data_IF_322660498751
#
_entry.id   IF_322660498751
#
_cell.length_a   1.000
_cell.length_b   1.000
_cell.length_c   1.000
_cell.angle_alpha   90.00
_cell.angle_beta   90.00
_cell.angle_gamma   90.00
#
_symmetry.space_group_name_H-M   'P 1'
#
loop_
_entity.id
_entity.type
_entity.pdbx_description
1 polymer ?
#
# COMPACT_ATOMS: atom_id res chain seq x y z
N UNK A 1 8.68 35.00 0.08
CA UNK A 1 8.60 34.42 1.00
C UNK A 1 8.00 33.26 0.98
N UNK A 2 8.97 32.24 -0.10
CA UNK A 2 8.63 31.11 -0.62
C UNK A 2 9.31 30.66 -0.74
N UNK A 3 10.60 30.40 0.07
CA UNK A 3 11.26 29.22 -0.26
C UNK A 3 11.76 28.76 0.83
N UNK A 4 11.16 28.62 2.23
CA UNK A 4 11.29 27.73 3.17
C UNK A 4 10.76 26.05 3.04
N UNK A 5 10.06 25.80 2.21
CA UNK A 5 9.12 24.55 2.09
C UNK A 5 10.11 23.61 1.23
N UNK A 6 10.79 24.11 -0.05
CA UNK A 6 11.19 22.89 -1.12
C UNK A 6 11.91 22.63 -0.17
N UNK A 7 12.86 23.50 0.64
CA UNK A 7 14.19 22.99 1.10
C UNK A 7 14.35 22.10 1.93
N UNK A 8 13.28 22.03 3.17
CA UNK A 8 12.99 20.75 3.84
C UNK A 8 12.49 19.70 3.09
N UNK A 9 12.31 19.58 2.33
CA UNK A 9 11.15 18.09 1.35
C UNK A 9 12.68 17.39 0.95
N UNK A 10 13.52 18.54 0.59
CA UNK A 10 14.89 17.91 0.25
C UNK A 10 15.99 17.70 0.66
N UNK A 11 15.92 17.75 2.18
CA UNK A 11 16.42 17.08 3.17
C UNK A 11 16.63 15.79 3.51
N UNK A 12 14.92 15.08 3.57
CA UNK A 12 14.62 14.27 3.91
C UNK A 12 15.23 12.60 2.90
N UNK A 13 15.46 13.19 1.35
CA UNK A 13 16.34 12.65 0.30
C UNK A 13 17.72 12.69 0.84
N UNK A 14 18.25 13.22 1.30
CA UNK A 14 19.98 13.65 1.05
C UNK A 14 20.71 12.90 2.09
N UNK A 15 20.43 11.68 3.05
CA UNK A 15 21.52 10.69 3.44
C UNK A 15 20.90 9.51 3.33
N UNK A 16 21.07 8.59 1.99
CA UNK A 16 21.72 7.07 1.88
C UNK A 16 22.86 7.33 1.44
N UNK A 17 23.87 6.98 2.55
CA UNK A 17 25.45 6.16 1.95
C UNK A 17 25.17 4.72 0.91
N UNK A 18 26.46 4.68 -0.10
CA UNK A 18 26.34 3.62 -0.89
C UNK A 18 26.61 2.78 -0.36
N UNK A 19 25.69 1.70 0.41
CA UNK A 19 26.29 0.28 0.40
C UNK A 19 26.21 -0.29 -1.00
N UNK A 20 27.31 -0.81 -0.96
CA UNK A 20 27.98 -1.37 -2.27
C UNK A 20 27.42 -2.76 -2.35
N UNK A 21 26.30 -2.90 -3.53
CA UNK A 21 25.84 -4.02 -3.63
C UNK A 21 26.56 -4.84 -4.57
N UNK A 22 27.31 -5.79 -4.26
CA UNK A 22 27.96 -6.53 -4.83
C UNK A 22 27.41 -6.92 -6.49
N UNK A 23 28.53 -6.80 -7.32
CA UNK A 23 28.38 -6.76 -8.93
C UNK A 23 28.14 -8.88 -9.02
N UNK A 24 28.00 -9.61 -8.03
CA UNK A 24 27.67 -10.89 -8.16
C UNK A 24 26.13 -11.50 -8.44
N UNK A 25 24.97 -10.44 -8.20
CA UNK A 25 23.71 -10.45 -7.80
C UNK A 25 23.59 -10.48 -9.52
N UNK A 26 23.75 -9.73 -10.34
CA UNK A 26 23.25 -8.96 -11.65
C UNK A 26 23.64 -9.68 -12.57
N UNK A 27 25.14 -10.77 -12.26
CA UNK A 27 25.52 -12.14 -13.35
C UNK A 27 24.47 -13.12 -13.02
N UNK A 28 24.35 -13.20 -11.69
CA UNK A 28 23.19 -14.80 -11.22
C UNK A 28 22.17 -14.44 -12.52
N UNK A 29 21.39 -13.19 -12.05
CA UNK A 29 19.62 -13.37 -13.01
C UNK A 29 19.82 -13.15 -14.46
N UNK A 30 21.13 -12.71 -14.75
CA UNK A 30 21.30 -13.02 -16.39
C UNK A 30 21.08 -14.16 -17.12
N UNK A 31 22.15 -14.51 -16.67
CA UNK A 31 22.28 -16.47 -16.74
C UNK A 31 21.04 -17.08 -16.24
N UNK A 32 20.30 -16.98 -15.48
CA UNK A 32 18.96 -17.94 -15.09
C UNK A 32 17.91 -17.63 -16.09
N UNK A 33 17.52 -16.24 -16.77
CA UNK A 33 16.54 -15.63 -17.44
C UNK A 33 17.23 -16.61 -19.11
N UNK A 34 18.73 -16.03 -19.53
CA UNK A 34 19.14 -16.96 -20.53
C UNK A 34 18.65 -18.95 -20.58
N UNK A 35 18.89 -19.60 -19.48
CA UNK A 35 18.67 -20.88 -19.25
C UNK A 35 16.75 -20.89 -19.09
N UNK A 36 16.58 -19.96 -18.85
CA UNK A 36 14.46 -20.26 -19.00
C UNK A 36 14.26 -20.11 -20.55
N UNK A 37 14.87 -19.02 -21.16
CA UNK A 37 14.53 -19.16 -23.09
C UNK A 37 15.32 -20.00 -23.69
N UNK A 38 16.21 -20.91 -23.49
CA UNK A 38 16.17 -21.80 -24.28
C UNK A 38 15.72 -23.45 -23.64
N UNK A 39 14.64 -23.59 -22.54
CA UNK A 39 14.04 -24.56 -22.18
C UNK A 39 12.61 -24.02 -22.89
N UNK A 40 12.33 -23.30 -22.88
CA UNK A 40 11.03 -22.56 -23.91
C UNK A 40 10.84 -23.06 -25.03
N UNK A 41 11.86 -23.31 -26.11
CA UNK A 41 11.84 -23.66 -27.38
C UNK A 41 11.89 -24.85 -27.41
N UNK A 42 12.01 -25.99 -26.88
CA UNK A 42 11.70 -27.82 -27.05
C UNK A 42 10.84 -27.81 -26.60
N UNK A 43 9.49 -27.65 -26.70
CA UNK A 43 8.49 -28.49 -26.51
C UNK A 43 7.24 -28.03 -26.92
N UNK A 44 7.44 -28.28 -28.79
CA UNK A 44 5.90 -28.77 -29.72
C UNK A 44 5.48 -30.19 -29.31
N UNK A 45 4.80 -30.70 -28.75
CA UNK A 45 4.11 -32.02 -28.97
C UNK A 45 2.34 -31.72 -28.41
N UNK A 46 2.13 -32.39 -29.75
CA UNK A 46 1.25 -32.69 -29.97
C UNK A 46 -0.50 -32.84 -28.58
N UNK A 47 -1.46 -32.94 -28.94
CA UNK A 47 -2.63 -33.08 -28.45
C UNK A 47 -3.14 -34.06 -29.19
N UNK A 48 -3.91 -35.59 -28.40
CA UNK A 48 -4.81 -36.68 -28.60
C UNK A 48 -6.14 -36.21 -27.70
N UNK A 49 -7.36 -36.07 -28.07
CA UNK A 49 -8.58 -36.16 -28.17
C UNK A 49 -8.92 -36.89 -26.68
N UNK A 50 -10.14 -36.46 -26.00
CA UNK A 50 -11.26 -36.88 -25.27
C UNK A 50 -11.67 -37.92 -25.53
N UNK A 51 -12.03 -39.10 -24.49
CA UNK A 51 -12.48 -40.18 -23.84
C UNK A 51 -12.72 -40.35 -22.63
N UNK A 52 -14.46 -40.34 -22.59
CA UNK A 52 -14.74 -40.69 -21.14
C UNK A 52 -14.08 -41.25 -20.49
N UNK A 53 -14.29 -41.57 -18.90
CA UNK A 53 -14.60 -42.58 -18.40
C UNK A 53 -15.62 -42.13 -17.00
N UNK A 54 -16.27 -42.31 -16.22
CA UNK A 54 -17.61 -41.92 -15.10
C UNK A 54 -17.21 -43.61 -14.58
N UNK A 55 -16.64 -43.56 -13.50
CA UNK A 55 -17.49 -44.58 -12.45
C UNK A 55 -16.83 -44.53 -11.33
N UNK A 56 -17.76 -44.73 -10.03
CA UNK A 56 -16.87 -44.68 -8.47
C UNK A 56 -16.14 -45.36 -7.99
N UNK A 57 -14.91 -45.84 -7.59
CA UNK A 57 -14.40 -47.01 -6.33
C UNK A 57 -13.84 -46.34 -5.27
N UNK A 58 -14.68 -47.14 -4.22
CA UNK A 58 -14.30 -46.95 -2.74
C UNK A 58 -13.06 -46.64 -1.90
N UNK A 59 -13.09 -45.98 -1.23
CA UNK A 59 -11.60 -45.64 -0.32
C UNK A 59 -11.47 -46.81 0.56
N UNK A 60 -10.08 -47.39 0.74
CA UNK A 60 -9.30 -48.12 1.83
C UNK A 60 -9.20 -47.85 2.70
N UNK A 61 -9.95 -48.71 3.77
CA UNK A 61 -9.92 -48.29 4.93
C UNK A 61 -8.75 -48.06 6.10
N UNK A 62 -8.56 -46.98 6.46
CA UNK A 62 -7.47 -46.76 7.71
C UNK A 62 -6.62 -47.59 7.97
N UNK A 63 -5.40 -47.83 8.99
CA UNK A 63 -4.73 -48.63 9.36
C UNK A 63 -5.16 -48.40 10.72
N UNK A 64 -5.72 -49.32 11.43
CA UNK A 64 -5.93 -48.95 13.41
C UNK A 64 -4.35 -48.75 14.03
N UNK A 65 -4.29 -47.92 14.55
CA UNK A 65 -2.87 -47.35 15.61
C UNK A 65 -3.09 -48.57 16.75
N UNK A 66 -2.06 -48.67 16.29
CA UNK A 66 -1.58 -49.70 17.63
C UNK A 66 -1.00 -48.57 19.09
N UNK A 67 -1.22 -48.38 20.20
CA UNK A 67 -0.87 -48.03 21.25
C UNK A 67 0.63 -48.64 21.81
N UNK A 68 1.16 -48.18 21.42
CA UNK A 68 2.92 -48.75 22.21
C UNK A 68 3.41 -47.32 22.55
N UNK A 69 2.53 -47.71 24.37
CA UNK A 69 3.40 -46.69 25.52
C UNK A 69 4.52 -46.75 25.36
N UNK A 70 4.97 -45.69 25.95
CA UNK A 70 6.86 -45.54 26.77
C UNK A 70 7.85 -45.13 25.74
N UNK A 71 7.75 -43.14 25.34
CA UNK A 71 8.80 -42.91 25.49
C UNK A 71 8.50 -41.09 25.84
N UNK A 72 8.51 -40.54 26.82
CA UNK A 72 8.78 -39.47 27.28
C UNK A 72 10.05 -38.47 26.80
N UNK A 73 9.76 -38.37 25.68
CA UNK A 73 10.49 -37.34 24.93
C UNK A 73 9.83 -36.06 25.48
N UNK A 74 10.40 -35.02 26.11
CA UNK A 74 10.10 -33.61 25.87
C UNK A 74 10.48 -33.06 24.87
N UNK A 75 9.11 -33.25 23.70
CA UNK A 75 8.84 -32.23 23.26
C UNK A 75 8.77 -30.82 23.85
N UNK A 76 9.82 -29.99 23.28
CA UNK A 76 10.45 -28.71 23.63
C UNK A 76 9.28 -28.16 22.82
N UNK A 77 7.88 -27.65 23.19
CA UNK A 77 7.37 -26.66 22.59
C UNK A 77 7.97 -25.50 22.41
N UNK A 78 8.71 -25.41 21.57
CA UNK A 78 9.33 -23.94 20.64
C UNK A 78 8.14 -22.93 21.02
N UNK A 79 8.37 -22.35 22.23
CA UNK A 79 7.62 -21.01 21.88
C UNK A 79 7.78 -19.89 20.90
N UNK A 80 6.68 -19.78 19.86
CA UNK A 80 6.27 -18.61 18.91
C UNK A 80 7.06 -17.07 19.33
N UNK A 81 8.38 -16.56 18.87
CA UNK A 81 8.71 -15.49 19.47
C UNK A 81 7.51 -14.54 19.45
N UNK A 82 7.49 -13.42 20.45
CA UNK A 82 6.56 -12.31 20.29
C UNK A 82 6.14 -11.66 19.42
N UNK A 83 7.89 -11.07 18.21
CA UNK A 83 7.89 -10.61 17.30
C UNK A 83 8.37 -11.07 16.06
N UNK A 84 7.59 -10.64 14.99
CA UNK A 84 8.33 -11.49 13.90
C UNK A 84 9.03 -9.96 12.81
N UNK A 85 10.23 -9.91 12.95
CA UNK A 85 11.28 -9.36 12.83
C UNK A 85 11.59 -9.74 11.47
N UNK A 86 11.23 -11.06 10.23
CA UNK A 86 12.09 -11.33 9.67
C UNK A 86 11.55 -11.90 8.66
N UNK A 87 10.18 -12.47 8.81
CA UNK A 87 9.22 -12.58 7.36
C UNK A 87 8.82 -12.18 6.49
N UNK A 88 8.79 -10.80 7.19
CA UNK A 88 8.50 -9.27 6.39
C UNK A 88 9.09 -8.38 6.43
N UNK A 89 9.48 -8.03 5.10
CA UNK A 89 10.78 -7.11 4.65
C UNK A 89 10.65 -5.49 4.48
N UNK A 90 9.06 -5.31 5.03
CA UNK A 90 8.10 -3.93 5.08
C UNK A 90 7.80 -3.52 6.17
N UNK A 91 7.72 -4.33 7.46
CA UNK A 91 7.09 -4.20 8.53
C UNK A 91 7.76 -5.60 9.70
N UNK A 92 7.93 -5.18 11.19
CA UNK A 92 8.16 -5.57 12.19
C UNK A 92 6.81 -5.89 12.82
N UNK A 93 6.60 -6.96 13.28
CA UNK A 93 5.17 -6.91 13.71
C UNK A 93 5.56 -7.67 15.16
N UNK A 94 4.83 -7.41 16.62
CA UNK A 94 4.61 -8.53 17.69
C UNK A 94 3.14 -8.56 17.68
N UNK A 95 2.76 -9.73 18.28
CA UNK A 95 1.51 -10.24 18.31
C UNK A 95 1.39 -10.95 19.57
N UNK A 96 0.70 -10.48 20.81
CA UNK A 96 0.69 -10.74 21.82
C UNK A 96 -0.74 -11.07 22.87
N UNK A 97 -0.72 -12.08 23.34
CA UNK A 97 -1.86 -12.24 24.07
C UNK A 97 -1.80 -13.24 25.50
N UNK A 98 -2.82 -12.41 26.13
CA UNK A 98 -2.43 -12.65 27.50
C UNK A 98 -2.42 -11.61 28.40
N UNK A 99 -1.64 -11.33 29.91
CA UNK A 99 -1.21 -10.05 30.80
C UNK A 99 -0.46 -9.11 30.11
N UNK A 100 -0.64 -7.97 29.34
CA UNK A 100 -0.12 -7.19 28.11
C UNK A 100 -0.44 -5.58 29.30
N UNK A 101 1.13 -5.40 29.32
CA UNK A 101 1.19 -3.63 30.08
C UNK A 101 2.10 -2.59 28.97
N UNK A 102 1.63 -1.95 28.78
CA UNK A 102 1.80 -0.96 27.73
C UNK A 102 2.31 -0.02 28.98
N UNK A 103 3.63 0.56 28.90
CA UNK A 103 4.08 1.95 29.29
C UNK A 103 4.43 2.95 28.80
N UNK A 104 3.90 3.92 27.97
CA UNK A 104 4.34 4.52 27.05
C UNK A 104 5.50 5.50 27.30
N UNK A 105 5.54 5.66 28.84
CA UNK A 105 6.40 7.27 28.95
C UNK A 105 7.81 6.20 28.84
N UNK A 106 7.76 5.08 28.88
CA UNK A 106 9.59 4.95 28.82
C UNK A 106 8.96 4.21 27.29
N UNK A 107 8.47 4.00 26.13
CA UNK A 107 8.00 2.93 24.98
C UNK A 107 8.10 1.98 25.13
N UNK A 108 7.82 1.44 26.63
CA UNK A 108 7.80 -0.26 26.60
C UNK A 108 6.92 -1.02 26.46
N UNK A 109 6.70 -1.98 26.17
CA UNK A 109 5.47 -3.30 26.24
C UNK A 109 5.83 -4.23 26.80
N UNK A 110 5.40 -4.78 27.78
CA UNK A 110 6.07 -5.81 28.54
C UNK A 110 4.62 -7.35 28.21
N UNK A 111 5.04 -8.49 28.00
CA UNK A 111 4.45 -9.61 28.11
C UNK A 111 4.68 -10.43 29.41
N UNK A 112 3.43 -10.01 30.66
CA UNK A 112 4.04 -10.61 31.26
C UNK A 112 3.59 -12.15 32.14
N UNK A 113 4.48 -12.88 32.53
CA UNK A 113 4.46 -14.47 32.39
C UNK A 113 4.98 -15.10 33.41
N UNK A 114 4.14 -16.07 34.05
CA UNK A 114 4.91 -17.05 35.51
C UNK A 114 5.77 -17.95 34.90
N UNK A 115 5.73 -18.13 33.50
CA UNK A 115 6.57 -19.51 33.34
C UNK A 115 7.87 -19.47 32.23
N UNK A 116 8.31 -18.52 33.19
CA UNK A 116 9.66 -18.47 32.81
C UNK A 116 10.62 -19.46 33.08
N UNK A 117 11.44 -20.77 32.27
CA UNK A 117 11.86 -21.59 32.23
C UNK A 117 13.29 -21.55 32.27
N UNK A 118 14.39 -20.10 32.12
CA UNK A 118 15.48 -19.90 31.67
C UNK A 118 15.97 -18.57 31.63
N UNK A 119 16.95 -18.17 32.48
CA UNK A 119 17.16 -16.97 32.72
C UNK A 119 17.07 -16.16 31.05
N UNK A 120 17.44 -16.71 30.27
CA UNK A 120 17.82 -16.47 28.47
C UNK A 120 16.67 -16.13 27.77
N UNK A 121 15.31 -16.78 28.39
CA UNK A 121 14.27 -16.38 28.03
C UNK A 121 13.99 -14.50 28.67
N UNK A 122 13.85 -13.96 29.61
CA UNK A 122 13.68 -12.80 30.07
C UNK A 122 14.75 -12.37 29.49
N UNK A 123 15.60 -12.35 29.13
CA UNK A 123 16.55 -11.45 28.10
C UNK A 123 16.18 -11.21 26.76
N UNK A 124 15.45 -11.89 26.34
CA UNK A 124 14.86 -11.71 24.96
C UNK A 124 13.94 -10.36 24.94
N UNK A 125 14.46 -9.70 24.03
CA UNK A 125 13.35 -8.31 24.18
C UNK A 125 13.91 -7.64 21.94
N UNK A 126 12.91 -7.21 21.71
CA UNK A 126 12.88 -6.60 20.62
C UNK A 126 12.97 -4.95 20.51
N UNK A 127 13.10 -4.42 19.78
CA UNK A 127 13.17 -2.90 19.54
C UNK A 127 12.27 -2.65 18.11
N UNK A 128 10.93 -2.18 17.80
CA UNK A 128 10.32 -2.00 16.79
C UNK A 128 9.73 -0.49 16.66
N UNK A 129 9.88 -0.17 15.45
CA UNK A 129 9.61 0.82 15.03
C UNK A 129 8.31 0.76 14.21
N UNK A 130 6.37 0.98 15.15
CA UNK A 130 5.55 -0.09 14.40
C UNK A 130 4.94 1.46 12.97
N UNK A 131 5.61 1.24 12.13
CA UNK A 131 5.08 1.47 10.84
C UNK A 131 6.23 1.01 10.06
N UNK A 132 5.37 0.95 8.46
CA UNK A 132 5.79 -0.14 7.39
C UNK A 132 6.69 0.37 6.47
N UNK A 133 7.76 0.47 6.96
CA UNK A 133 8.87 0.91 5.80
C UNK A 133 10.48 0.78 6.46
N UNK A 134 10.22 -0.13 7.02
CA UNK A 134 11.77 -1.04 7.37
C UNK A 134 12.92 -0.87 6.55
N UNK A 135 13.60 -0.61 6.85
CA UNK A 135 15.07 -0.56 6.05
C UNK A 135 14.81 1.18 5.53
N UNK A 136 13.82 1.95 5.50
CA UNK A 136 14.00 3.38 5.12
C UNK A 136 14.23 4.00 6.33
N UNK A 137 16.02 4.61 5.89
CA UNK A 137 15.81 5.31 7.30
C UNK A 137 15.16 7.03 7.18
N UNK A 138 14.91 7.45 6.39
CA UNK A 138 14.51 8.52 6.11
C UNK A 138 12.88 8.53 6.82
N UNK A 139 12.02 7.52 6.25
CA UNK A 139 10.94 7.38 6.48
C UNK A 139 10.51 7.25 8.75
N UNK A 140 11.33 6.54 8.66
CA UNK A 140 11.62 6.17 9.91
C UNK A 140 12.46 6.83 10.59
N UNK A 141 13.01 8.27 11.08
CA UNK A 141 13.84 8.59 11.33
C UNK A 141 12.75 9.52 12.36
N UNK A 142 11.79 9.23 12.36
CA UNK A 142 10.92 10.34 12.76
C UNK A 142 9.61 9.41 13.73
N UNK A 143 9.92 8.46 13.61
CA UNK A 143 9.28 6.93 14.37
C UNK A 143 9.72 6.69 15.72
N UNK A 144 9.50 6.57 16.80
CA UNK A 144 9.75 6.40 18.15
C UNK A 144 9.43 5.05 17.89
N UNK A 145 11.16 4.25 18.51
CA UNK A 145 11.15 3.07 18.80
C UNK A 145 10.73 2.58 20.11
N UNK A 146 10.12 1.36 19.90
CA UNK A 146 9.52 0.40 21.30
C UNK A 146 10.35 -0.78 21.72
N UNK A 147 10.32 -0.74 22.78
CA UNK A 147 11.51 -2.38 23.55
C UNK A 147 9.82 -2.95 23.61
N UNK A 148 9.95 -4.17 23.20
CA UNK A 148 8.53 -5.45 23.56
C UNK A 148 9.75 -6.12 24.10
N UNK A 149 9.14 -6.77 25.32
CA UNK A 149 10.10 -7.78 26.34
C UNK A 149 9.17 -8.71 27.17
N UNK A 150 9.83 -9.90 27.66
CA UNK A 150 8.73 -10.39 29.09
C UNK A 150 8.96 -9.85 30.09
N UNK A 151 8.56 -10.05 31.26
CA UNK A 151 8.39 -9.53 32.41
C UNK A 151 8.17 -10.87 33.26
N UNK A 152 8.77 -10.80 34.25
CA UNK A 152 8.53 -12.24 35.40
C UNK A 152 7.36 -11.79 36.26
N UNK A 153 6.57 -12.42 36.72
CA UNK A 153 5.87 -12.29 37.59
C UNK A 153 6.21 -12.08 39.03
N UNK A 154 7.28 -12.44 39.34
CA UNK A 154 8.24 -12.07 40.48
C UNK A 154 8.74 -10.86 40.40
N UNK A 155 8.78 -10.24 39.55
CA UNK A 155 9.82 -8.61 39.57
C UNK A 155 8.10 -7.82 39.78
N UNK A 156 8.76 -6.72 40.55
CA UNK A 156 8.24 -5.61 40.79
C UNK A 156 7.34 -4.76 39.12
N UNK A 157 6.10 -5.34 39.30
CA UNK A 157 5.22 -5.44 37.68
C UNK A 157 4.42 -3.80 38.18
N UNK A 158 4.86 -3.04 36.54
CA UNK A 158 4.25 -1.79 36.60
C UNK A 158 2.51 -2.11 36.70
N UNK A 159 2.20 -1.12 38.34
CA UNK A 159 0.76 -1.60 38.36
C UNK A 159 0.11 -0.73 36.94
N UNK A 160 -0.89 -2.09 37.05
CA UNK A 160 -2.41 -0.98 35.54
C UNK A 160 -3.35 0.13 36.35
N UNK A 161 -2.96 0.95 35.82
CA UNK A 161 -3.60 2.66 36.13
C UNK A 161 -4.93 2.54 35.21
N UNK A 162 -5.48 1.74 33.82
CA UNK A 162 -6.21 1.18 33.06
C UNK A 162 -6.54 -0.15 32.70
N UNK A 163 -7.04 -1.05 32.91
CA UNK A 163 -7.46 -2.29 32.32
C UNK A 163 -8.55 -1.93 30.98
N UNK A 164 -7.76 -2.78 30.19
CA UNK A 164 -8.77 -2.86 28.66
C UNK A 164 -9.43 -4.36 28.78
N UNK A 165 -10.60 -4.52 28.30
CA UNK A 165 -11.02 -5.89 28.01
C UNK A 165 -10.98 -6.44 26.58
N UNK A 166 -10.49 -5.00 25.40
CA UNK A 166 -10.55 -5.18 24.12
C UNK A 166 -8.81 -5.19 23.79
N UNK A 167 -8.83 -5.95 22.60
CA UNK A 167 -7.05 -5.84 22.20
C UNK A 167 -6.88 -4.42 22.04
N UNK A 168 -5.44 -4.17 21.60
CA UNK A 168 -4.76 -2.71 21.16
C UNK A 168 -3.75 -2.95 20.35
N UNK A 169 -3.67 -1.98 18.85
CA UNK A 169 -2.98 -1.80 17.56
C UNK A 169 -2.23 -0.69 17.67
N UNK A 170 -1.33 -1.12 18.13
CA UNK A 170 0.10 0.30 18.53
C UNK A 170 0.34 0.47 16.83
N UNK A 171 0.25 1.54 16.35
CA UNK A 171 1.07 2.49 15.11
C UNK A 171 1.39 3.90 15.32
N UNK A 172 2.35 4.03 14.27
CA UNK A 172 2.97 4.96 13.88
C UNK A 172 2.31 6.26 12.74
N UNK A 173 2.12 7.16 12.78
CA UNK A 173 1.89 8.43 11.79
C UNK A 173 3.07 8.79 11.13
N UNK A 174 3.85 8.55 11.44
CA UNK A 174 5.54 9.00 10.53
C UNK A 174 5.63 8.72 9.69
N UNK A 175 6.75 8.85 9.32
CA UNK A 175 7.14 8.12 7.58
C UNK A 175 6.84 9.30 6.39
N UNK A 176 6.38 8.91 5.40
CA UNK A 176 5.57 10.14 4.65
C UNK A 176 4.52 10.57 4.52
N UNK A 177 4.12 11.25 5.58
CA UNK A 177 2.48 11.52 5.55
C UNK A 177 2.41 13.08 5.10
N UNK A 178 1.63 12.90 4.49
CA UNK A 178 1.37 14.34 3.77
C UNK A 178 1.32 14.19 2.40
N UNK A 179 1.58 12.97 1.64
CA UNK A 179 1.42 12.12 0.41
C UNK A 179 0.50 11.03 0.30
N UNK A 180 -0.04 11.44 -0.28
CA UNK A 180 -1.58 10.79 -0.11
C UNK A 180 -1.38 9.26 -0.55
N UNK A 181 -0.57 8.71 -1.29
CA UNK A 181 -0.22 7.55 -1.80
C UNK A 181 0.23 6.34 -0.56
N UNK A 182 1.80 7.62 0.33
CA UNK A 182 2.03 6.92 1.25
C UNK A 182 0.73 6.81 2.26
N UNK A 183 0.36 7.63 2.92
CA UNK A 183 -1.07 7.94 3.26
C UNK A 183 -2.02 6.43 3.67
N UNK A 184 -2.10 5.76 2.68
CA UNK A 184 -2.89 5.05 2.40
C UNK A 184 -2.40 3.78 2.04
N UNK A 185 -1.12 3.36 1.45
CA UNK A 185 -0.34 2.50 1.01
C UNK A 185 -0.02 1.76 2.37
N UNK A 186 0.84 3.40 3.13
CA UNK A 186 1.67 2.40 4.44
C UNK A 186 0.79 2.40 5.33
N UNK A 187 -0.09 2.72 5.53
CA UNK A 187 -1.11 3.46 7.04
C UNK A 187 -2.64 2.52 6.83
N UNK A 188 -3.40 3.45 5.79
CA UNK A 188 -4.83 2.57 5.74
C UNK A 188 -4.90 1.28 5.49
N UNK A 189 -4.55 0.86 4.15
CA UNK A 189 -4.55 -0.52 4.38
C UNK A 189 -3.92 -1.44 5.13
N UNK A 190 -2.53 -1.32 5.84
CA UNK A 190 -2.23 -2.05 7.08
C UNK A 190 -3.28 -2.15 8.08
N UNK A 191 -3.53 -0.91 8.43
CA UNK A 191 -4.51 -0.75 9.52
C UNK A 191 -5.50 -1.50 9.35
N UNK A 192 -6.35 -1.71 8.52
CA UNK A 192 -7.60 -2.41 7.57
C UNK A 192 -7.35 -3.60 7.45
N UNK A 193 -5.98 -4.35 7.22
CA UNK A 193 -5.80 -5.48 7.65
C UNK A 193 -5.09 -6.00 8.86
N UNK A 194 -5.27 -5.13 9.41
CA UNK A 194 -4.55 -5.13 10.58
C UNK A 194 -5.98 -5.20 12.04
N UNK A 195 -7.16 -4.71 11.34
CA UNK A 195 -8.04 -4.32 12.81
C UNK A 195 -9.01 -4.64 12.18
N UNK A 196 -9.52 -4.93 10.90
CA UNK A 196 -11.12 -5.24 9.98
C UNK A 196 -11.85 -6.59 10.96
N UNK A 197 -10.54 -7.81 11.77
CA UNK A 197 -11.49 -9.22 12.35
C UNK A 197 -12.00 -8.47 13.85
N UNK A 198 -11.62 -7.62 13.80
CA UNK A 198 -12.00 -7.36 15.63
C UNK A 198 -13.16 -7.06 15.33
N UNK A 199 -13.86 -6.32 14.10
CA UNK A 199 -15.26 -5.48 14.21
C UNK A 199 -15.26 -4.23 14.98
N UNK A 200 -14.16 -3.33 15.08
CA UNK A 200 -14.35 -2.48 15.74
C UNK A 200 -14.07 -2.64 16.96
N UNK A 201 -13.96 -3.92 17.86
CA UNK A 201 -13.61 -4.44 19.24
C UNK A 201 -12.60 -4.52 19.52
N UNK A 202 -11.68 -3.11 19.26
CA UNK A 202 -9.92 -2.69 19.35
C UNK A 202 -9.76 -1.45 19.35
N UNK A 203 -8.69 -1.19 20.29
CA UNK A 203 -8.33 0.46 20.53
C UNK A 203 -7.11 0.05 19.94
N UNK A 204 -6.91 1.66 19.12
CA UNK A 204 -5.89 1.89 18.65
C UNK A 204 -5.05 3.18 19.59
N UNK A 205 -3.89 2.48 19.71
CA UNK A 205 -2.34 3.97 20.73
C UNK A 205 -1.49 4.06 19.02
N UNK A 206 -1.81 5.24 19.09
CA UNK A 206 -0.69 5.85 17.67
C UNK A 206 0.39 6.55 18.21
N UNK A 207 1.34 6.44 17.90
CA UNK A 207 2.87 7.31 18.33
C UNK A 207 2.68 8.45 16.94
N UNK A 208 3.91 9.78 17.56
CA UNK A 208 3.82 10.52 16.52
C UNK A 208 2.01 11.48 15.65
N UNK A 209 1.10 11.25 16.72
CA UNK A 209 0.09 11.26 16.38
C UNK A 209 -0.59 12.84 15.71
N UNK A 210 -1.08 12.89 14.91
CA UNK A 210 -0.94 14.11 13.59
C UNK A 210 -1.95 14.51 13.79
N UNK A 211 -2.47 15.70 14.49
CA UNK A 211 -4.04 15.77 14.32
C UNK A 211 -4.25 16.50 13.35
N UNK A 212 -4.35 16.97 12.03
CA UNK A 212 -4.44 17.17 10.94
C UNK A 212 -4.69 15.42 9.82
N UNK A 213 -4.28 14.60 10.13
CA UNK A 213 -4.35 13.21 10.06
C UNK A 213 -5.27 12.63 10.63
N UNK A 214 -5.44 12.78 11.57
CA UNK A 214 -6.50 12.52 12.46
C UNK A 214 -7.73 12.75 12.12
N UNK A 215 -8.43 14.20 11.70
CA UNK A 215 -9.17 14.76 11.18
C UNK A 215 -9.40 14.25 9.85
N UNK A 216 -8.34 14.25 8.94
CA UNK A 216 -8.62 13.55 7.41
C UNK A 216 -9.15 12.42 7.52
N UNK A 217 -9.22 11.21 8.49
CA UNK A 217 -9.26 9.94 9.05
C UNK A 217 -10.30 9.64 9.77
N UNK A 218 -10.72 10.59 10.36
CA UNK A 218 -11.46 10.02 11.45
C UNK A 218 -12.96 9.22 11.26
N UNK A 219 -13.43 9.68 9.98
CA UNK A 219 -14.31 8.71 9.51
C UNK A 219 -13.96 6.51 9.29
N UNK A 220 -12.35 7.01 9.00
CA UNK A 220 -12.48 5.28 8.64
C UNK A 220 -11.83 5.20 9.95
N UNK A 221 -11.09 5.82 10.89
CA UNK A 221 -10.72 5.56 11.72
C UNK A 221 -11.92 4.89 13.17
N UNK A 222 -12.88 5.84 13.11
CA UNK A 222 -14.25 5.39 13.59
C UNK A 222 -15.03 4.19 13.76
N UNK A 223 -14.59 3.87 12.03
CA UNK A 223 -15.35 2.32 11.47
C UNK A 223 -14.26 1.40 11.67
N UNK A 224 -13.16 1.39 12.42
CA UNK A 224 -12.05 0.19 12.56
C UNK A 224 -12.11 0.07 13.82
N UNK A 225 -12.42 1.27 14.85
CA UNK A 225 -12.53 1.61 16.11
C UNK A 225 -13.40 1.92 16.98
N UNK A 226 -14.05 1.32 17.53
CA UNK A 226 -15.33 2.21 18.65
C UNK A 226 -14.77 2.83 19.63
N UNK A 227 -13.40 2.11 20.30
CA UNK A 227 -12.79 3.25 21.07
C UNK A 227 -12.08 4.73 20.91
N UNK A 228 -11.96 4.96 22.48
CA UNK A 228 -11.18 6.09 22.50
C UNK A 228 -9.95 5.81 21.47
N UNK A 229 -8.98 6.75 20.78
CA UNK A 229 -7.59 7.06 20.14
C UNK A 229 -6.88 7.37 21.39
N UNK A 230 -5.51 6.71 21.72
CA UNK A 230 -4.57 7.40 23.16
C UNK A 230 -3.55 7.53 22.01
N UNK A 231 -3.05 8.87 22.22
CA UNK A 231 -1.85 9.31 22.11
C UNK A 231 -0.86 8.73 22.79
N UNK A 232 -0.12 7.93 22.26
CA UNK A 232 0.84 7.06 23.21
C UNK A 232 1.79 7.52 23.36
N UNK A 233 2.41 9.07 22.73
CA UNK A 233 3.74 9.53 22.71
C UNK A 233 3.21 10.68 24.56
N UNK A 234 2.17 11.08 24.58
CA UNK A 234 1.79 11.48 25.80
C UNK A 234 0.78 11.00 27.08
N UNK A 235 0.76 9.56 26.63
CA UNK A 235 0.57 8.83 27.40
C UNK A 235 0.70 8.62 29.05
N UNK A 236 0.66 8.71 30.08
CA UNK A 236 1.47 8.86 31.46
C UNK A 236 1.02 7.37 32.21
N UNK A 237 -0.20 6.91 31.69
CA UNK A 237 -0.66 5.60 31.90
C UNK A 237 -0.19 4.13 31.95
N UNK A 238 -0.20 3.47 32.68
CA UNK A 238 0.10 2.17 32.69
C UNK A 238 -1.22 1.24 32.19
N UNK A 239 -1.03 1.09 30.71
CA UNK A 239 -2.19 0.23 30.40
C UNK A 239 -2.21 -1.34 30.06
N UNK A 240 -3.03 -1.61 30.28
CA UNK A 240 -3.10 -3.16 30.72
C UNK A 240 -4.10 -3.94 29.20
N UNK A 241 -3.70 -4.54 28.59
CA UNK A 241 -4.50 -5.54 27.60
C UNK A 241 -4.41 -6.78 27.39
N UNK A 242 -5.67 -7.56 26.94
CA UNK A 242 -5.84 -8.73 26.54
C UNK A 242 -4.85 -9.31 25.55
N UNK A 243 -4.49 -8.57 25.02
CA UNK A 243 -3.88 -8.73 23.28
C UNK A 243 -3.15 -7.14 23.08
N UNK A 244 -2.67 -7.59 22.76
CA UNK A 244 -1.38 -6.26 21.84
C UNK A 244 -0.76 -6.65 20.33
N UNK A 245 -1.08 -5.78 19.73
CA UNK A 245 -0.47 -6.11 18.53
C UNK A 245 0.39 -4.68 17.88
N UNK A 246 2.14 -4.91 18.06
CA UNK A 246 2.77 -3.66 17.70
C UNK A 246 3.38 -3.92 16.22
N UNK A 247 3.12 -2.62 15.48
CA UNK A 247 3.29 -2.60 14.55
C UNK A 247 1.72 -3.06 13.22
N UNK A 248 1.73 -2.92 12.07
CA UNK A 248 0.55 -2.88 11.08
C UNK A 248 1.01 -4.34 9.96
N UNK A 249 0.38 -4.86 9.49
CA UNK A 249 0.42 -5.67 8.28
C UNK A 249 0.52 -5.09 6.82
N UNK A 250 1.48 -5.18 6.83
CA UNK A 250 2.24 -4.91 5.49
C UNK A 250 2.32 -5.65 4.63
N UNK A 251 1.63 -5.99 3.35
CA UNK A 251 1.75 -6.80 2.30
C UNK A 251 2.45 -6.74 1.14
N UNK A 252 2.09 -5.52 -0.16
CA UNK A 252 2.31 -4.95 -0.81
C UNK A 252 1.84 -3.59 -1.10
N UNK A 253 2.52 -2.93 -1.80
CA UNK A 253 2.41 -1.32 -2.27
C UNK A 253 0.56 -1.48 -2.92
N UNK A 254 0.07 -0.64 -1.98
CA UNK A 254 -1.82 -0.36 -2.36
C UNK A 254 -2.50 -1.61 -2.68
N UNK A 255 -1.71 -2.54 -2.31
CA UNK A 255 -2.44 -3.99 -2.33
C UNK A 255 -2.86 -4.71 -1.00
N UNK A 256 -3.12 -5.65 -1.24
CA UNK A 256 -3.68 -6.92 -0.07
C UNK A 256 -3.33 -8.32 -0.49
N UNK A 257 -2.65 -9.07 0.11
CA UNK A 257 -2.49 -10.60 -0.59
C UNK A 257 -3.60 -11.25 0.16
N UNK A 258 -4.42 -12.00 -0.38
CA UNK A 258 -5.66 -12.70 0.19
C UNK A 258 -4.80 -14.13 1.02
N UNK A 259 -4.09 -14.29 0.83
CA UNK A 259 -2.93 -16.07 1.00
C UNK A 259 -2.86 -15.24 2.87
N UNK A 260 -2.23 -14.20 3.26
CA UNK A 260 -1.79 -13.67 4.28
C UNK A 260 -2.90 -12.64 4.89
N UNK A 261 -3.93 -12.36 4.28
CA UNK A 261 -5.02 -11.96 5.74
C UNK A 261 -6.44 -12.33 5.58
N UNK A 262 -6.17 -14.00 5.14
CA UNK A 262 -7.09 -14.93 5.79
C UNK A 262 -8.44 -14.48 4.69
N UNK A 263 -8.05 -14.18 3.35
CA UNK A 263 -8.86 -14.40 2.40
C UNK A 263 -9.32 -12.85 2.12
N UNK A 264 -8.90 -12.27 3.02
CA UNK A 264 -9.56 -10.31 2.70
C UNK A 264 -8.75 -9.85 1.33
N UNK A 265 -9.66 -9.28 0.43
CA UNK A 265 -9.00 -8.74 -0.66
C UNK A 265 -8.70 -7.36 -0.73
N UNK A 266 -7.87 -6.53 -1.95
CA UNK A 266 -8.38 -4.96 -2.41
C UNK A 266 -9.53 -5.16 -2.60
N UNK A 267 -10.79 -5.67 -3.17
CA UNK A 267 -12.07 -5.50 -3.40
C UNK A 267 -12.74 -4.90 -1.95
N UNK A 268 -12.70 -6.01 -0.61
CA UNK A 268 -13.14 -6.11 0.18
C UNK A 268 -13.12 -4.11 1.05
N UNK A 269 -11.66 -3.84 0.73
CA UNK A 269 -10.64 -2.75 1.43
C UNK A 269 -11.84 -1.62 0.52
N UNK A 270 -12.19 -1.80 -1.22
CA UNK A 270 -12.81 -0.78 -1.82
C UNK A 270 -14.25 -0.89 -0.91
N UNK A 271 -14.49 -1.96 -0.88
CA UNK A 271 -16.11 -1.71 -0.46
C UNK A 271 -16.34 -1.13 1.22
N UNK A 272 -15.23 -1.35 1.72
CA UNK A 272 -15.05 -1.19 2.91
C UNK A 272 -14.77 0.97 2.85
N UNK A 273 -14.17 1.23 2.02
CA UNK A 273 -13.85 2.34 1.92
C UNK A 273 -15.43 3.23 1.44
N UNK A 274 -16.02 2.78 0.41
CA UNK A 274 -17.17 3.30 0.32
C UNK A 274 -18.66 3.17 1.05
N UNK A 275 -18.81 2.29 1.70
CA UNK A 275 -19.27 2.18 2.72
C UNK A 275 -19.11 3.01 4.08
N UNK A 276 -17.82 3.06 4.58
CA UNK A 276 -17.21 4.09 5.46
C UNK A 276 -17.97 5.76 5.54
N UNK A 277 -17.84 5.98 3.31
CA UNK A 277 -18.36 7.57 3.51
C UNK A 277 -19.39 7.92 3.05
N UNK A 278 -20.06 6.37 2.86
CA UNK A 278 -21.58 6.26 2.42
C UNK A 278 -21.37 6.77 0.76
N UNK A 279 -20.52 6.32 -0.06
CA UNK A 279 -20.57 6.70 -1.40
C UNK A 279 -22.01 5.77 -1.78
N UNK A 280 -22.90 6.62 -3.28
CA UNK A 280 -23.57 5.88 -3.42
C UNK A 280 -23.28 5.13 -5.01
N UNK A 281 -22.48 5.09 -5.03
CA UNK A 281 -22.13 3.86 -6.45
C UNK A 281 -20.93 2.67 -5.84
N UNK A 282 -21.75 1.60 -5.94
CA UNK A 282 -20.88 0.57 -6.04
C UNK A 282 -20.34 0.02 -7.37
N UNK A 283 -21.13 0.35 -8.59
CA UNK A 283 -20.93 0.23 -9.54
C UNK A 283 -20.85 0.86 -10.83
N UNK A 284 -19.90 1.11 -11.52
CA UNK A 284 -19.42 2.00 -12.76
C UNK A 284 -20.98 1.93 -13.52
N UNK A 285 -21.35 2.58 -14.60
CA UNK A 285 -22.06 2.37 -15.55
C UNK A 285 -22.01 1.58 -16.61
N UNK A 286 -22.86 0.66 -16.89
CA UNK A 286 -22.63 -0.14 -17.99
C UNK A 286 -23.39 0.28 -18.94
N UNK A 287 -22.68 0.58 -20.03
CA UNK A 287 -23.08 0.90 -21.78
C UNK A 287 -23.76 0.03 -22.53
N UNK A 288 -25.16 -0.09 -22.31
CA UNK A 288 -25.49 -1.08 -22.72
C UNK A 288 -26.12 -0.18 -24.60
N UNK A 289 -27.30 -0.81 -25.05
CA UNK A 289 -28.12 -0.53 -26.46
C UNK A 289 -28.29 1.30 -26.36
N UNK A 290 -28.33 1.64 -25.11
CA UNK A 290 -28.15 2.66 -24.68
C UNK A 290 -27.35 3.95 -24.93
N UNK A 291 -27.53 4.50 -26.12
CA UNK A 291 -26.23 5.73 -26.93
C UNK A 291 -26.29 6.66 -25.85
N UNK A 292 -27.46 7.37 -25.08
CA UNK A 292 -27.90 8.88 -24.74
C UNK A 292 -27.20 8.61 -23.48
N UNK A 293 -27.09 7.50 -22.81
CA UNK A 293 -25.88 7.65 -21.54
C UNK A 293 -24.81 7.96 -22.06
N UNK A 294 -23.95 9.02 -21.25
CA UNK A 294 -22.47 9.56 -20.96
C UNK A 294 -22.10 9.60 -19.83
N UNK A 295 -20.93 8.39 -19.65
CA UNK A 295 -20.33 8.54 -18.57
C UNK A 295 -19.29 9.12 -18.23
N UNK A 296 -19.24 9.55 -16.93
CA UNK A 296 -18.09 10.59 -15.92
C UNK A 296 -16.99 10.26 -16.17
N UNK A 297 -16.46 11.38 -16.63
CA UNK A 297 -14.35 10.97 -16.48
C UNK A 297 -13.80 12.19 -15.66
N UNK A 298 -13.49 11.61 -14.47
CA UNK A 298 -12.52 12.73 -14.02
C UNK A 298 -10.91 12.88 -14.32
N UNK A 299 -11.18 13.40 -14.26
CA UNK A 299 -9.74 14.37 -14.96
C UNK A 299 -8.74 14.75 -13.39
N UNK A 300 -7.52 14.28 -13.31
CA UNK A 300 -6.87 14.74 -11.97
C UNK A 300 -5.88 16.04 -12.69
N UNK A 301 -6.31 17.17 -12.20
CA UNK A 301 -5.97 18.48 -12.20
C UNK A 301 -4.58 18.82 -11.07
N UNK A 302 -3.65 18.56 -11.53
CA UNK A 302 -2.19 18.86 -10.40
C UNK A 302 -1.58 20.48 -10.53
N UNK A 303 -1.53 21.25 -9.88
CA UNK A 303 -1.33 22.60 -10.01
C UNK A 303 0.40 22.23 -9.65
N UNK A 304 1.28 21.78 -9.13
CA UNK A 304 2.57 21.80 -8.61
C UNK A 304 3.55 20.89 -9.80
N UNK A 305 3.46 19.83 -9.91
CA UNK A 305 4.42 18.63 -10.74
C UNK A 305 3.59 18.10 -11.27
N UNK A 306 3.82 17.52 -12.55
CA UNK A 306 3.18 16.31 -13.85
C UNK A 306 2.18 16.70 -14.03
N UNK A 307 1.77 17.92 -14.43
CA UNK A 307 0.56 18.81 -14.58
C UNK A 307 0.12 18.64 -16.21
N UNK A 308 -0.91 18.27 -16.38
CA UNK A 308 -1.62 18.68 -17.73
C UNK A 308 -1.19 19.71 -18.31
N UNK A 309 -0.34 20.60 -19.00
CA UNK A 309 -0.30 21.79 -19.38
C UNK A 309 -1.20 22.27 -20.66
N UNK A 310 -2.08 21.50 -21.34
CA UNK A 310 -3.32 21.69 -22.16
C UNK A 310 -4.86 21.06 -21.21
N UNK A 311 -4.75 20.80 -20.25
CA UNK A 311 -5.89 20.29 -19.63
C UNK A 311 -7.19 20.77 -20.09
N UNK A 312 -7.78 22.22 -20.88
CA UNK A 312 -8.38 22.23 -21.37
C UNK A 312 -9.07 21.96 -22.54
N UNK A 313 -7.79 21.47 -23.84
CA UNK A 313 -8.26 20.67 -24.38
C UNK A 313 -8.02 19.21 -24.70
N UNK A 314 -7.74 18.27 -23.48
CA UNK A 314 -7.76 17.22 -23.36
C UNK A 314 -9.78 16.93 -22.49
N UNK A 315 -10.15 17.43 -21.80
CA UNK A 315 -11.44 18.20 -21.53
C UNK A 315 -12.38 18.00 -22.91
N UNK A 316 -12.22 19.29 -23.63
CA UNK A 316 -12.89 19.07 -24.95
C UNK A 316 -12.86 17.77 -25.49
N UNK A 317 -11.95 16.76 -25.90
CA UNK A 317 -11.82 15.94 -26.61
C UNK A 317 -12.41 14.27 -25.65
N UNK A 318 -12.34 14.66 -24.01
CA UNK A 318 -12.87 13.90 -23.38
C UNK A 318 -14.87 13.44 -24.25
N UNK A 319 -15.30 15.12 -23.84
CA UNK A 319 -16.62 15.27 -24.42
C UNK A 319 -16.83 14.91 -25.23
N UNK A 320 -15.80 14.89 -26.86
CA UNK A 320 -16.26 14.52 -27.93
C UNK A 320 -16.20 13.17 -28.65
N UNK A 321 -15.42 12.60 -27.27
CA UNK A 321 -15.47 11.03 -27.44
C UNK A 321 -16.58 10.40 -26.67
N UNK A 322 -17.75 11.18 -25.61
CA UNK A 322 -18.80 10.81 -25.27
C UNK A 322 -19.04 10.68 -24.06
N UNK A 323 -17.88 11.25 -23.29
CA UNK A 323 -17.36 11.33 -21.55
C UNK A 323 -18.25 12.33 -21.60
N UNK A 324 -19.09 12.52 -20.16
CA UNK A 324 -19.25 13.89 -19.48
C UNK A 324 -17.44 14.62 -18.82
N UNK A 325 -16.86 15.20 -18.89
CA UNK A 325 -15.30 15.46 -18.07
C UNK A 325 -15.91 16.12 -16.83
N UNK A 326 -15.21 15.84 -16.32
CA UNK A 326 -15.15 16.53 -14.57
C UNK A 326 -13.84 16.59 -14.38
N UNK A 327 -13.30 17.68 -14.17
CA UNK A 327 -11.91 18.61 -14.00
C UNK A 327 -11.96 18.79 -12.37
N UNK A 328 -10.86 18.04 -11.95
CA UNK A 328 -10.78 18.48 -9.80
C UNK A 328 -9.67 18.13 -10.03
N UNK A 329 -8.97 19.17 -8.98
CA UNK A 329 -8.06 18.89 -7.95
C UNK A 329 -8.12 19.12 -6.84
N UNK A 330 -7.73 18.31 -5.63
CA UNK A 330 -8.24 18.40 -4.53
C UNK A 330 -7.55 19.88 -3.65
N UNK A 331 -8.89 20.47 -2.87
CA UNK A 331 -8.31 21.99 -2.54
C UNK A 331 -7.95 21.76 -1.50
N UNK A 332 -6.66 22.79 -0.82
CA UNK A 332 -6.64 22.88 0.43
C UNK A 332 -7.50 22.41 2.10
N UNK A 333 -9.12 23.26 1.56
CA UNK A 333 -9.92 23.03 2.45
C UNK A 333 -10.73 22.15 2.11
N UNK A 334 -10.75 21.06 1.21
CA UNK A 334 -12.07 20.09 0.78
C UNK A 334 -11.51 18.85 1.68
N UNK A 335 -12.84 18.66 2.20
CA UNK A 335 -12.73 17.43 2.94
C UNK A 335 -12.41 15.95 2.03
N UNK A 336 -11.92 14.80 2.63
CA UNK A 336 -11.50 13.50 1.87
C UNK A 336 -12.73 13.27 1.74
N UNK A 337 -13.98 13.43 2.71
CA UNK A 337 -15.36 12.90 1.69
C UNK A 337 -16.14 13.43 0.90
N UNK A 338 -15.89 15.01 0.63
CA UNK A 338 -16.06 15.85 -0.46
C UNK A 338 -15.84 15.13 -1.51
N UNK A 339 -14.27 14.67 -1.84
CA UNK A 339 -13.96 14.80 -2.77
C UNK A 339 -13.84 13.02 -3.32
N UNK A 340 -14.06 12.33 -2.31
CA UNK A 340 -14.40 10.56 -2.51
C UNK A 340 -15.82 10.66 -2.99
N UNK A 341 -16.32 11.95 -2.68
CA UNK A 341 -18.10 11.98 -3.43
C UNK A 341 -18.06 12.20 -5.18
N UNK A 342 -17.10 13.13 -5.28
CA UNK A 342 -16.85 13.20 -6.47
C UNK A 342 -16.39 12.37 -7.10
N UNK A 343 -15.08 11.62 -7.20
CA UNK A 343 -14.28 10.36 -7.17
C UNK A 343 -15.59 9.29 -7.60
N UNK A 344 -16.59 9.21 -6.68
CA UNK A 344 -17.42 7.95 -6.54
C UNK A 344 -18.45 8.32 -7.56
N UNK A 345 -18.66 9.48 -7.70
CA UNK A 345 -19.79 9.77 -9.18
C UNK A 345 -19.15 9.92 -10.18
N UNK A 346 -17.97 9.60 -10.85
CA UNK A 346 -17.16 9.17 -12.05
C UNK A 346 -17.39 7.63 -12.48
N UNK A 347 -17.19 7.35 -13.87
CA UNK A 347 -17.21 6.13 -14.11
C UNK A 347 -15.54 5.77 -14.71
N UNK A 348 -14.96 6.76 -14.86
CA UNK A 348 -13.32 6.61 -15.35
C UNK A 348 -12.67 7.79 -14.36
N UNK A 349 -10.94 7.51 -14.47
CA UNK A 349 -10.11 8.35 -13.59
C UNK A 349 -9.57 8.58 -14.90
N UNK A 350 -8.80 9.68 -15.13
CA UNK A 350 -7.29 9.86 -15.89
C UNK A 350 -6.71 10.78 -15.02
N UNK A 351 -5.41 10.63 -15.03
CA UNK A 351 -4.41 11.35 -14.23
C UNK A 351 -2.91 10.50 -14.76
N UNK A 352 -2.06 12.03 -14.94
CA UNK A 352 -0.42 11.79 -14.65
C UNK A 352 -0.07 10.42 -13.50
N UNK A 353 0.82 9.48 -13.57
CA UNK A 353 0.76 8.85 -12.60
C UNK A 353 1.90 9.68 -10.92
N UNK A 354 1.42 9.23 -9.83
CA UNK A 354 1.69 9.95 -8.64
C UNK A 354 0.01 10.01 -8.31
N UNK A 355 0.81 10.34 -6.56
CA UNK A 355 -0.49 10.71 -5.40
C UNK A 355 -1.82 11.00 -5.73
N UNK A 356 -1.84 11.94 -6.97
CA UNK A 356 -3.27 12.44 -7.39
C UNK A 356 -4.50 10.83 -7.40
N UNK A 357 -3.61 9.68 -8.73
CA UNK A 357 -4.49 8.74 -8.85
C UNK A 357 -4.99 7.92 -7.35
N UNK A 358 -4.25 8.18 -6.95
CA UNK A 358 -4.61 7.01 -5.49
C UNK A 358 -6.10 7.48 -4.84
N UNK A 359 -6.50 8.10 -5.34
CA UNK A 359 -7.64 8.37 -4.97
C UNK A 359 -8.94 7.43 -5.96
N UNK A 360 -8.52 6.42 -7.07
CA UNK A 360 -8.88 5.41 -7.25
C UNK A 360 -9.41 4.47 -6.19
N UNK A 361 -9.15 4.73 -4.91
CA UNK A 361 -9.84 3.57 -4.17
C UNK A 361 -11.65 4.09 -3.87
N UNK A 362 -11.89 5.36 -4.26
CA UNK A 362 -13.35 5.58 -4.31
C UNK A 362 -14.33 5.48 -5.61
N UNK A 363 -13.22 5.14 -6.15
CA UNK A 363 -14.02 4.72 -7.62
C UNK A 363 -15.21 3.67 -7.52
N UNK A 364 -15.91 3.72 -8.12
CA UNK A 364 -17.29 2.27 -8.38
C UNK A 364 -16.68 1.55 -8.60
N UNK A 365 -16.93 -0.28 -8.43
CA UNK A 365 -16.33 -1.44 -9.05
C UNK A 365 -16.44 -1.25 -10.83
N UNK A 366 -16.12 -1.69 -11.83
CA UNK A 366 -16.02 -1.67 -12.65
C UNK A 366 -15.71 -0.81 -13.59
N UNK A 367 -15.12 0.59 -13.32
CA UNK A 367 -14.81 1.46 -13.59
C UNK A 367 -13.09 1.71 -14.11
N UNK A 368 -12.72 2.60 -15.04
CA UNK A 368 -11.86 2.72 -15.55
C UNK A 368 -10.80 3.63 -15.17
N UNK A 369 -9.33 2.89 -14.94
CA UNK A 369 -8.13 4.14 -14.77
C UNK A 369 -7.49 4.25 -15.95
N UNK A 370 -7.05 5.12 -16.45
CA UNK A 370 -6.38 5.72 -17.39
C UNK A 370 -5.23 6.20 -16.37
N UNK A 371 -4.00 5.61 -16.91
CA UNK A 371 -2.75 6.43 -16.10
C UNK A 371 -2.09 6.91 -16.90
N UNK A 372 -1.56 7.89 -17.58
CA UNK A 372 -0.55 8.33 -17.94
C UNK A 372 0.83 8.62 -17.79
N UNK A 373 1.10 7.64 -18.04
CA UNK A 373 2.94 7.33 -17.69
C UNK A 373 4.22 8.47 -18.00
N UNK A 374 4.53 9.61 -16.87
CA UNK A 374 5.35 10.54 -17.91
C UNK A 374 6.71 9.93 -18.27
N UNK A 375 7.65 10.46 -18.83
CA UNK A 375 8.94 10.02 -19.33
C UNK A 375 9.83 9.79 -17.96
N UNK A 376 10.76 8.96 -18.38
CA UNK A 376 11.26 8.56 -16.97
C UNK A 376 12.20 6.68 -17.54
N UNK A 377 11.13 5.80 -17.97
CA UNK A 377 11.03 4.09 -18.27
C UNK A 377 10.40 4.15 -16.98
N UNK A 378 9.38 4.88 -16.62
CA UNK A 378 8.34 4.75 -15.56
C UNK A 378 7.18 3.75 -15.56
N UNK A 379 7.44 2.54 -16.87
CA UNK A 379 6.04 1.84 -17.09
C UNK A 379 5.65 0.68 -15.84
N UNK A 380 6.91 -0.11 -15.70
CA UNK A 380 6.40 -1.08 -14.79
C UNK A 380 6.80 -0.76 -13.09
N UNK A 381 7.36 0.48 -12.97
CA UNK A 381 6.78 1.36 -11.21
C UNK A 381 5.11 1.68 -12.01
N UNK A 382 4.85 2.48 -13.00
CA UNK A 382 3.68 2.72 -12.74
C UNK A 382 2.27 1.78 -12.61
N UNK A 383 2.70 0.63 -13.51
CA UNK A 383 1.68 -0.87 -13.62
C UNK A 383 1.96 -1.48 -12.00
N UNK A 384 2.89 -1.50 -11.27
CA UNK A 384 2.84 -2.32 -9.87
C UNK A 384 2.01 -0.99 -8.91
N UNK A 385 2.14 0.16 -9.04
CA UNK A 385 2.02 0.75 -8.12
C UNK A 385 0.35 1.11 -8.50
N UNK A 386 -0.45 1.48 -9.40
CA UNK A 386 -2.08 1.72 -9.69
C UNK A 386 -2.27 0.59 -10.61
N UNK A 387 -1.81 -0.21 -11.74
CA UNK A 387 -2.21 -1.32 -12.84
C UNK A 387 -2.72 -2.30 -11.93
N UNK A 388 -1.70 -2.90 -10.98
CA UNK A 388 -1.96 -4.06 -9.87
C UNK A 388 -3.00 -3.72 -9.21
N UNK A 389 -3.30 -2.64 -8.25
CA UNK A 389 -4.43 -2.42 -7.30
C UNK A 389 -5.55 -2.14 -7.74
N UNK A 390 -5.80 -1.66 -9.25
CA UNK A 390 -6.70 -1.62 -9.59
C UNK A 390 -7.12 -2.82 -10.12
N UNK A 391 -6.50 -3.77 -10.81
CA UNK A 391 -7.37 -4.75 -11.41
C UNK A 391 -7.83 -5.80 -9.72
N UNK A 392 -6.45 -6.18 -8.97
CA UNK A 392 -7.24 -6.29 -7.36
C UNK A 392 -8.69 -5.58 -7.40
N UNK A 393 -8.66 -4.68 -7.24
CA UNK A 393 -10.23 -4.03 -6.49
C UNK A 393 -11.39 -3.94 -8.10
N UNK A 394 -11.10 -4.95 -8.55
CA UNK A 394 -12.26 -5.02 -9.76
C UNK A 394 -12.71 -3.90 -10.70
N UNK A 395 -11.57 -3.14 -10.77
CA UNK A 395 -11.95 -2.26 -11.85
C UNK A 395 -10.78 -2.63 -13.46
N UNK A 396 -10.82 -1.96 -13.92
CA UNK A 396 -10.50 -2.03 -15.40
C UNK A 396 -9.13 -0.75 -15.91
N UNK A 397 -7.76 -1.19 -16.31
CA UNK A 397 -6.67 -0.37 -16.39
C UNK A 397 -6.67 -0.12 -17.61
N UNK A 398 -5.89 1.10 -18.09
CA UNK A 398 -5.45 1.66 -19.18
C UNK A 398 -3.92 2.56 -18.80
N UNK A 399 -2.61 2.14 -19.53
CA UNK A 399 -1.89 2.29 -19.49
C UNK A 399 -1.47 3.34 -20.97
N UNK A 400 -0.77 4.95 -20.58
CA UNK A 400 -0.56 5.43 -21.57
C UNK A 400 0.51 6.09 -21.39
N UNK A 401 1.49 5.89 -22.18
CA UNK A 401 2.72 6.03 -21.98
C UNK A 401 2.99 7.13 -22.83
N UNK A 402 3.74 8.27 -22.50
CA UNK A 402 3.48 9.69 -23.08
C UNK A 402 4.51 9.09 -24.19
N UNK A 403 4.82 10.34 -25.62
CA UNK A 403 5.90 10.53 -26.27
C UNK A 403 6.97 11.06 -25.86
N UNK A 404 7.90 11.31 -26.17
CA UNK A 404 9.41 12.67 -26.01
C UNK A 404 8.66 13.57 -25.82
N UNK A 405 8.11 13.95 -26.95
CA UNK A 405 7.45 15.44 -27.69
C UNK A 405 5.81 15.79 -26.95
N UNK A 406 5.74 14.83 -25.69
CA UNK A 406 4.54 15.78 -24.87
C UNK A 406 5.18 15.58 -22.99
N UNK A 407 6.52 15.51 -23.58
CA UNK A 407 7.21 15.62 -22.02
C UNK A 407 7.53 17.14 -22.17
N UNK A 408 7.37 17.93 -20.73
CA UNK A 408 8.07 19.29 -20.83
C UNK A 408 9.70 19.14 -20.96
N UNK A 409 10.40 18.23 -20.43
CA UNK A 409 11.49 17.69 -20.48
C UNK A 409 12.36 18.30 -21.83
N UNK A 410 11.90 18.23 -23.00
CA UNK A 410 12.20 18.73 -24.14
C UNK A 410 12.62 19.49 -24.26
N UNK A 411 11.48 20.89 -23.78
CA UNK A 411 11.63 22.30 -23.71
C UNK A 411 13.15 22.85 -22.75
N UNK A 412 13.61 21.94 -21.86
CA UNK A 412 13.85 22.32 -20.64
C UNK A 412 15.46 21.63 -21.02
N UNK A 413 15.74 20.30 -21.78
CA UNK A 413 16.85 19.78 -21.73
C UNK A 413 17.88 19.50 -23.55
N UNK A 414 16.32 19.90 -24.45
CA UNK A 414 16.54 19.28 -25.86
C UNK A 414 16.08 17.79 -26.16
N UNK A 415 15.99 17.65 -27.51
CA UNK A 415 15.84 16.05 -27.84
C UNK A 415 15.98 15.53 -28.02
N UNK A 416 17.77 15.73 -28.09
CA UNK A 416 18.83 14.68 -28.16
C UNK A 416 19.58 14.55 -26.42
N UNK A 417 19.07 15.20 -25.63
CA UNK A 417 19.59 15.33 -24.56
C UNK A 417 19.46 13.72 -23.49
N UNK A 418 20.45 13.00 -23.31
CA UNK A 418 20.17 11.81 -22.55
C UNK A 418 19.43 11.58 -21.73
N UNK A 419 18.92 12.89 -20.90
CA UNK A 419 17.73 12.95 -19.74
C UNK A 419 16.30 12.37 -20.79
N UNK A 420 16.23 12.96 -21.95
CA UNK A 420 14.91 12.69 -22.64
C UNK A 420 14.85 11.45 -23.30
N UNK A 421 16.32 11.02 -24.15
CA UNK A 421 16.35 9.88 -25.02
C UNK A 421 16.97 8.30 -24.04
N UNK A 422 17.31 8.41 -22.90
CA UNK A 422 18.07 7.88 -22.04
C UNK A 422 18.02 7.66 -20.83
N UNK A 423 16.80 7.94 -20.12
CA UNK A 423 16.45 7.98 -18.68
C UNK A 423 17.19 7.39 -17.78
N UNK A 424 17.40 5.88 -18.33
CA UNK A 424 18.46 5.33 -17.27
C UNK A 424 19.70 5.48 -17.28
N UNK A 425 20.23 6.22 -18.11
CA UNK A 425 21.28 7.45 -17.86
C UNK A 425 21.30 7.64 -16.46
N UNK A 426 20.85 8.29 -16.06
CA UNK A 426 20.67 9.49 -15.41
C UNK A 426 20.56 8.54 -14.04
N UNK A 427 19.85 7.33 -13.77
CA UNK A 427 19.99 6.61 -13.11
C UNK A 427 21.35 5.79 -12.49
N UNK A 428 22.34 5.67 -13.63
CA UNK A 428 23.34 4.84 -13.88
C UNK A 428 24.60 6.29 -13.00
N UNK A 429 24.58 7.16 -12.55
CA UNK A 429 25.24 8.45 -12.15
C UNK A 429 25.09 8.66 -10.79
N UNK A 430 26.50 8.76 -10.12
CA UNK A 430 26.23 9.53 -9.05
C UNK A 430 24.74 10.49 -8.66
N UNK A 431 24.22 9.66 -7.07
CA UNK A 431 23.14 10.19 -6.92
C UNK A 431 21.95 9.93 -7.62
N UNK A 432 22.20 9.06 -8.87
CA UNK A 432 21.42 8.46 -9.81
C UNK A 432 19.49 8.46 -9.52
N UNK A 433 19.46 7.81 -8.37
CA UNK A 433 17.96 7.95 -8.14
C UNK A 433 17.53 9.32 -7.57
N UNK A 434 18.00 10.02 -6.85
CA UNK A 434 17.68 11.46 -6.16
C UNK A 434 17.26 12.37 -7.46
N UNK A 435 18.28 11.96 -8.51
CA UNK A 435 19.17 13.50 -9.88
C UNK A 435 17.25 12.55 -10.85
N UNK A 436 17.05 11.47 -11.20
CA UNK A 436 15.98 10.75 -11.70
C UNK A 436 14.37 11.15 -11.04
N UNK A 437 14.54 11.19 -9.56
CA UNK A 437 13.47 11.45 -8.86
C UNK A 437 12.87 12.87 -9.07
N UNK A 438 14.53 13.73 -9.31
CA UNK A 438 14.20 15.15 -8.98
C UNK A 438 13.59 15.64 -10.74
N UNK A 439 14.23 15.14 -11.93
CA UNK A 439 14.02 15.10 -13.08
C UNK A 439 12.20 14.55 -13.48
N UNK A 440 11.98 13.53 -12.96
CA UNK A 440 10.70 12.86 -13.65
C UNK A 440 9.48 13.42 -12.93
N UNK A 441 9.79 13.49 -11.40
CA UNK A 441 9.11 13.58 -10.56
C UNK A 441 8.37 14.74 -10.44
N UNK A 442 9.30 15.75 -10.22
CA UNK A 442 9.08 16.73 -9.56
C UNK A 442 9.48 17.86 -10.53
N UNK A 443 9.58 17.56 -11.75
CA UNK A 443 10.35 19.02 -12.82
C UNK A 443 10.06 18.69 -13.99
N UNK A 444 9.21 17.64 -14.46
CA UNK A 444 8.27 17.24 -16.00
C UNK A 444 7.08 17.56 -15.60
N UNK A 445 5.90 18.25 -16.60
CA UNK A 445 4.73 18.13 -17.49
C UNK A 445 4.43 17.51 -18.22
N UNK A 446 3.40 17.69 -18.58
CA UNK A 446 2.49 16.76 -20.09
C UNK A 446 1.96 17.84 -20.02
N UNK A 447 1.95 17.55 -21.36
CA UNK A 447 1.06 18.33 -22.77
C UNK A 447 0.72 16.59 -23.84
N UNK A 448 -0.53 16.32 -23.37
CA UNK A 448 -0.62 15.50 -23.61
C UNK A 448 -1.12 15.47 -25.53
N UNK A 449 -0.80 14.84 -25.95
CA UNK A 449 -1.25 14.78 -27.48
C UNK A 449 -2.54 14.05 -27.88
N UNK A 450 -3.65 15.45 -27.58
CA UNK A 450 -5.22 14.57 -27.88
C UNK A 450 -5.41 13.67 -29.27
N UNK A 451 -4.55 13.74 -30.28
CA UNK A 451 -5.11 13.25 -31.27
C UNK A 451 -4.99 11.82 -31.55
N UNK A 452 -3.69 11.22 -30.30
CA UNK A 452 -3.03 10.07 -30.17
C UNK A 452 -3.80 9.30 -28.93
N UNK A 453 -3.85 10.10 -28.18
CA UNK A 453 -4.92 9.85 -26.38
C UNK A 453 -6.37 9.38 -27.44
N UNK A 454 -6.84 9.81 -28.23
CA UNK A 454 -8.34 9.50 -28.24
C UNK A 454 -8.32 8.16 -28.62
N UNK A 455 -7.65 7.19 -29.21
CA UNK A 455 -7.85 5.66 -29.18
C UNK A 455 -8.05 4.69 -27.88
N UNK A 456 -7.25 6.06 -26.98
CA UNK A 456 -7.58 5.32 -25.42
C UNK A 456 -9.13 5.46 -24.67
N UNK A 457 -9.74 6.93 -24.90
CA UNK A 457 -10.83 7.18 -24.62
C UNK A 457 -12.03 6.53 -25.33
N UNK A 458 -11.88 6.06 -27.09
CA UNK A 458 -12.47 4.82 -27.55
C UNK A 458 -12.40 3.60 -26.59
N UNK A 459 -11.21 3.37 -26.05
CA UNK A 459 -11.05 1.48 -26.01
C UNK A 459 -11.23 1.65 -24.62
N UNK A 460 -11.59 2.98 -23.54
CA UNK A 460 -12.19 3.33 -22.43
C UNK A 460 -13.60 3.05 -22.23
N UNK A 461 -14.33 3.38 -23.28
CA UNK A 461 -16.05 3.24 -23.16
C UNK A 461 -16.22 1.80 -23.72
N UNK A 462 -15.45 1.47 -24.50
CA UNK A 462 -15.76 0.00 -24.84
C UNK A 462 -15.39 -0.80 -23.65
N UNK A 463 -14.60 -0.82 -22.80
CA UNK A 463 -14.39 -1.23 -21.77
C UNK A 463 -15.89 -0.87 -20.42
N UNK A 464 -16.22 0.04 -20.51
CA UNK A 464 -17.19 0.11 -19.72
C UNK A 464 -18.92 -0.06 -20.28
N UNK A 465 -18.66 -1.01 -21.39
CA UNK A 465 -19.80 -1.74 -22.16
C UNK A 465 -19.81 -3.43 -21.85
N UNK A 466 -18.37 -3.76 -21.41
CA UNK A 466 -18.22 -5.14 -20.82
C UNK A 466 -18.73 -5.11 -19.21
#
# INVERSE_FOLDING_TARGET
MMMGSQAKFLRCFSRAEPQTLSFAIFTGCFLISTALLVLSAGYFVSFPSLGSWLSPHAAPPLPRAQVNDTNNQNVELSRKPLCDTTSNRRADICDMEGDIRIQASSSSIFFVTSSIRNTTELQESWKIKPHPRKGDHAALSRVTEMSVGYLSTEEDLPKCDVNSTVPAIIFATGGYMGNFFHEVTDLIIPLYISSHKFNGEVQFLISEMLPWWMTKYEILLKNLSHYEIINFNNDTMVRCYPRVIVGIAFHKDMGIDPARSGGVTMFDFGRFIRSSYSLERDTAIQLGADRDKRPRLLIIARSRTRRFTNIHDIARMVEWEGFEPVVAEIKKNQSLAEFARIVNSCDAILGVHGAGLTNLIFLPTNAVVIQVVPLGGLEMFCYSDYGVPTLDMKMKYLQYSISIMESSLVDRYGIADPVVINPKSVLAQNEGWRNWTSIYFFNQDVKLDVGRFSSFLIHARELLRQ
#
